data_IF_410192185845
#
_entry.id   IF_410192185845
#
_cell.length_a   1.000
_cell.length_b   1.000
_cell.length_c   1.000
_cell.angle_alpha   90.00
_cell.angle_beta   90.00
_cell.angle_gamma   90.00
#
_symmetry.space_group_name_H-M   'P 1'
#
loop_
_entity.id
_entity.type
_entity.pdbx_description
1 polymer ?
#
# COMPACT_ATOMS: atom_id res chain seq x y z
N UNK A 1 8.00 -0.13 -43.61
CA UNK A 1 7.37 0.13 -42.30
C UNK A 1 6.54 -1.15 -41.90
N UNK A 2 6.76 -2.12 -41.31
CA UNK A 2 6.83 -3.48 -41.29
C UNK A 2 5.36 -3.47 -40.20
N UNK A 3 4.09 -3.69 -40.36
CA UNK A 3 2.80 -3.42 -39.25
C UNK A 3 3.40 -4.45 -38.32
N UNK A 4 2.97 -3.54 -36.95
CA UNK A 4 3.30 -4.02 -35.60
C UNK A 4 2.26 -5.11 -35.36
N UNK A 5 2.72 -6.07 -35.08
CA UNK A 5 2.04 -7.33 -34.47
C UNK A 5 0.85 -7.44 -33.59
N UNK A 6 -0.03 -8.05 -33.48
CA UNK A 6 -0.82 -7.75 -32.27
C UNK A 6 -0.17 -7.66 -30.78
N UNK A 7 -0.06 -8.92 -30.90
CA UNK A 7 0.53 -8.97 -30.00
C UNK A 7 2.32 -8.22 -29.51
N UNK A 8 2.29 -7.53 -30.28
CA UNK A 8 3.38 -6.19 -29.80
C UNK A 8 2.66 -5.02 -29.47
N UNK A 9 1.57 -4.92 -29.22
CA UNK A 9 0.96 -3.99 -28.94
C UNK A 9 0.15 -4.21 -27.58
N UNK A 10 -0.96 -5.31 -27.24
CA UNK A 10 -0.78 -5.95 -26.64
C UNK A 10 0.08 -5.83 -25.52
N UNK A 11 1.36 -6.37 -25.30
CA UNK A 11 2.65 -6.25 -24.81
C UNK A 11 2.78 -4.62 -24.03
N UNK A 12 2.58 -3.53 -25.00
CA UNK A 12 2.64 -2.14 -24.91
C UNK A 12 1.41 -1.53 -23.99
N UNK A 13 0.60 -1.80 -23.51
CA UNK A 13 -0.54 -1.50 -22.56
C UNK A 13 -0.96 -2.11 -21.57
N UNK A 14 -0.31 -3.47 -20.92
CA UNK A 14 -0.61 -4.25 -20.28
C UNK A 14 0.23 -3.79 -18.88
N UNK A 15 1.70 -3.43 -19.15
CA UNK A 15 2.04 -3.43 -17.99
C UNK A 15 2.21 -1.62 -17.47
N UNK A 16 1.51 -0.95 -18.29
CA UNK A 16 1.23 0.43 -17.70
C UNK A 16 -0.15 0.70 -16.51
N UNK A 17 -0.94 -0.11 -17.52
CA UNK A 17 -2.52 -0.24 -16.93
C UNK A 17 -2.02 -1.38 -16.11
N UNK A 18 -1.57 -2.36 -15.33
CA UNK A 18 -1.25 -2.78 -14.73
C UNK A 18 -0.69 -2.37 -13.38
N UNK A 19 0.69 -1.71 -13.39
CA UNK A 19 0.57 -0.53 -12.69
C UNK A 19 -0.37 0.84 -11.65
N UNK A 20 -1.08 0.65 -12.58
CA UNK A 20 -1.94 1.99 -12.52
C UNK A 20 -2.68 1.32 -11.72
N UNK A 21 -3.17 0.15 -12.24
CA UNK A 21 -4.39 -0.81 -10.96
C UNK A 21 -3.68 -1.16 -9.64
N UNK A 22 -2.64 -1.38 -9.69
CA UNK A 22 -1.91 -1.44 -8.42
C UNK A 22 -1.79 -0.37 -7.76
N UNK A 23 -1.62 0.56 -8.06
CA UNK A 23 -1.70 2.16 -7.13
C UNK A 23 -3.14 2.41 -6.80
N UNK A 24 -4.14 2.43 -7.76
CA UNK A 24 -5.34 2.30 -7.27
C UNK A 24 -5.64 1.52 -6.17
N UNK A 25 -5.04 0.36 -6.42
CA UNK A 25 -5.70 -0.86 -5.48
C UNK A 25 -4.73 -0.26 -3.62
N UNK A 26 -3.82 -0.46 -4.02
CA UNK A 26 -2.99 -0.07 -3.00
C UNK A 26 -3.33 1.15 -1.89
N UNK A 27 -3.93 2.21 -3.06
CA UNK A 27 -4.45 3.38 -2.42
C UNK A 27 -5.59 3.20 -1.74
N UNK A 28 -6.78 2.09 -2.22
CA UNK A 28 -7.67 2.23 -1.96
C UNK A 28 -7.95 1.05 -0.65
N UNK A 29 -6.83 0.48 -0.46
CA UNK A 29 -6.72 -0.57 0.88
C UNK A 29 -6.01 0.61 1.94
N UNK A 30 -5.07 1.28 1.65
CA UNK A 30 -4.44 2.24 2.36
C UNK A 30 -5.98 3.08 3.21
N UNK A 31 -6.61 3.82 2.14
CA UNK A 31 -7.69 4.43 2.68
C UNK A 31 -8.63 3.94 3.62
N UNK A 32 -9.29 2.46 3.11
CA UNK A 32 -9.72 1.47 3.64
C UNK A 32 -9.61 1.68 5.20
N UNK A 33 -8.19 1.01 5.28
CA UNK A 33 -7.79 1.16 6.58
C UNK A 33 -7.83 2.36 7.15
N UNK A 34 -7.68 3.49 6.19
CA UNK A 34 -7.50 4.74 7.19
C UNK A 34 -8.97 4.83 8.02
N UNK A 35 -10.14 4.95 7.07
CA UNK A 35 -11.45 4.99 7.63
C UNK A 35 -11.95 4.29 8.13
N UNK A 36 -11.43 3.09 8.61
CA UNK A 36 -11.87 1.77 9.55
C UNK A 36 -11.25 2.01 10.62
N UNK A 37 -10.11 2.77 10.87
CA UNK A 37 -9.21 3.40 11.84
C UNK A 37 -10.11 4.70 12.40
N UNK A 38 -10.88 5.60 11.84
CA UNK A 38 -11.36 6.62 11.92
C UNK A 38 -12.92 6.33 13.21
N UNK A 39 -13.47 5.28 11.91
CA UNK A 39 -14.99 5.06 12.30
C UNK A 39 -15.63 4.37 13.06
N UNK A 40 -14.75 2.77 13.13
CA UNK A 40 -14.77 1.87 13.92
C UNK A 40 -13.57 1.71 14.35
N UNK A 41 -12.66 2.71 14.60
CA UNK A 41 -11.69 2.45 16.08
C UNK A 41 -11.09 1.07 17.26
N UNK A 42 -12.58 1.15 17.97
CA UNK A 42 -12.74 0.49 19.02
C UNK A 42 -13.19 -1.29 18.51
N UNK A 43 -13.88 -1.27 17.54
CA UNK A 43 -14.65 -2.32 17.21
C UNK A 43 -12.93 -2.95 16.63
N UNK A 44 -12.27 -2.14 15.82
CA UNK A 44 -10.98 -2.80 14.60
C UNK A 44 -9.73 -3.22 16.11
N UNK A 45 -9.52 -2.41 16.60
CA UNK A 45 -8.65 -2.78 17.93
C UNK A 45 -9.51 -3.97 18.18
N UNK A 46 -10.46 -4.34 18.52
CA UNK A 46 -10.91 -6.02 19.34
C UNK A 46 -10.81 -6.72 18.28
N UNK A 47 -11.51 -6.62 17.27
CA UNK A 47 -11.30 -7.35 15.63
C UNK A 47 -9.95 -7.66 15.66
N UNK A 48 -8.84 -6.78 15.64
CA UNK A 48 -7.75 -7.12 15.42
C UNK A 48 -6.72 -8.02 16.70
N UNK A 49 -7.67 -8.15 17.19
CA UNK A 49 -7.14 -8.80 18.91
C UNK A 49 -6.50 -8.20 19.88
N UNK A 50 -6.38 -6.63 19.72
CA UNK A 50 -6.25 -6.01 21.33
C UNK A 50 -7.17 -5.64 21.79
N UNK A 51 -6.82 -5.49 23.12
CA UNK A 51 -7.76 -5.55 24.39
C UNK A 51 -8.82 -3.93 24.33
N UNK A 52 -8.10 -3.33 23.06
CA UNK A 52 -8.86 -1.56 22.66
C UNK A 52 -7.75 -0.58 23.17
N UNK A 53 -8.61 0.73 23.66
CA UNK A 53 -7.62 2.13 23.32
C UNK A 53 -8.32 3.02 24.37
N UNK A 54 -7.38 3.83 25.41
CA UNK A 54 -8.20 4.61 26.06
C UNK A 54 -7.14 5.78 26.24
N UNK A 55 -6.61 6.97 25.76
CA UNK A 55 -7.75 8.13 24.78
C UNK A 55 -7.54 7.40 23.43
N UNK A 56 -8.43 7.59 22.25
CA UNK A 56 -8.66 7.20 20.98
C UNK A 56 -8.11 7.90 20.16
N UNK A 57 -7.46 9.36 20.43
CA UNK A 57 -6.58 9.75 19.76
C UNK A 57 -5.61 9.49 18.77
N UNK A 58 -4.62 8.61 19.54
CA UNK A 58 -3.46 7.45 18.83
C UNK A 58 -3.74 6.93 17.39
N UNK A 59 -4.86 5.89 18.39
CA UNK A 59 -5.78 5.05 17.07
C UNK A 59 -6.45 6.00 15.68
N UNK A 60 -7.08 6.98 16.13
CA UNK A 60 -7.41 7.31 15.26
C UNK A 60 -6.64 7.91 14.30
N UNK A 61 -5.80 8.46 14.88
CA UNK A 61 -4.18 9.47 14.09
C UNK A 61 -4.15 8.44 13.26
N UNK A 62 -3.43 7.48 13.15
CA UNK A 62 -3.49 6.18 12.53
C UNK A 62 -3.94 6.57 10.89
N UNK A 63 -5.77 6.76 11.19
CA UNK A 63 -6.43 6.43 10.25
C UNK A 63 -6.23 7.93 9.18
N UNK A 64 -5.82 9.06 9.77
CA UNK A 64 -5.89 10.32 9.62
C UNK A 64 -4.03 9.57 8.49
N UNK A 65 -3.43 9.54 8.82
CA UNK A 65 -1.95 8.89 8.54
C UNK A 65 -2.21 8.29 7.18
N UNK A 66 -3.03 7.40 7.29
CA UNK A 66 -3.45 6.44 6.15
C UNK A 66 -4.02 7.07 4.82
N UNK A 67 -4.76 7.59 5.52
CA UNK A 67 -5.56 8.90 3.98
C UNK A 67 -4.69 9.56 3.81
N UNK A 68 -3.93 10.07 4.88
CA UNK A 68 -2.58 11.21 3.40
C UNK A 68 -1.98 10.46 2.51
N UNK A 69 -1.54 9.24 2.94
CA UNK A 69 -0.88 8.59 2.00
C UNK A 69 -1.16 7.92 1.07
N UNK A 70 -2.36 7.62 1.38
CA UNK A 70 -3.45 6.87 0.52
C UNK A 70 -3.90 8.10 -1.07
N UNK A 71 -3.88 9.82 -0.63
CA UNK A 71 -3.67 10.51 -1.46
C UNK A 71 -2.57 10.95 -2.19
N UNK A 72 -1.35 10.56 -1.07
CA UNK A 72 0.15 11.30 -1.50
C UNK A 72 0.35 10.09 -2.90
N UNK A 73 -0.03 9.03 -2.43
CA UNK A 73 0.21 7.79 -3.89
C UNK A 73 -0.40 8.32 -4.76
N UNK A 74 -1.75 8.59 -5.38
CA UNK A 74 -2.88 8.72 -6.25
C UNK A 74 -1.54 10.04 -6.55
N UNK A 75 -1.47 11.18 -6.44
CA UNK A 75 -0.97 12.66 -6.61
C UNK A 75 0.45 12.05 -6.79
N UNK A 76 0.93 11.20 -6.39
CA UNK A 76 2.72 11.18 -6.99
C UNK A 76 2.08 10.34 -8.43
N UNK A 77 1.46 9.32 -8.68
CA UNK A 77 1.32 8.22 -9.61
C UNK A 77 0.72 9.14 -10.69
N UNK A 78 -0.38 10.13 -10.71
CA UNK A 78 -1.05 10.52 -11.66
C UNK A 78 -0.65 11.76 -12.13
N UNK A 79 0.12 12.64 -11.23
CA UNK A 79 1.27 13.53 -11.44
C UNK A 79 2.64 13.76 -12.12
N UNK A 80 3.18 12.46 -11.61
CA UNK A 80 4.84 12.16 -11.99
C UNK A 80 5.03 11.28 -12.24
N UNK A 81 3.70 9.74 -12.58
CA UNK A 81 4.52 8.57 -12.75
C UNK A 81 5.28 8.05 -12.17
N UNK A 82 5.53 8.74 -10.43
CA UNK A 82 6.32 7.91 -9.50
C UNK A 82 5.36 6.69 -8.65
N UNK A 83 6.33 6.14 -7.98
CA UNK A 83 6.11 5.33 -6.78
C UNK A 83 6.81 5.46 -5.38
N UNK A 84 7.47 6.09 -5.73
CA UNK A 84 8.38 6.26 -4.57
C UNK A 84 7.55 6.73 -3.15
N UNK A 85 7.02 7.36 -3.06
CA UNK A 85 6.02 7.74 -2.34
C UNK A 85 5.26 6.20 -1.07
N UNK A 86 4.92 5.39 -2.46
CA UNK A 86 3.94 4.20 -2.11
C UNK A 86 5.40 3.77 -1.40
N UNK A 87 6.28 3.21 -1.94
CA UNK A 87 7.67 2.12 -1.59
C UNK A 87 8.49 2.33 -0.52
N UNK A 88 8.60 4.01 -0.22
CA UNK A 88 9.10 4.30 0.82
C UNK A 88 8.42 3.95 2.15
N UNK A 89 6.93 4.52 2.04
CA UNK A 89 6.28 4.69 3.26
C UNK A 89 5.66 3.19 3.65
N UNK A 90 5.59 2.43 2.60
CA UNK A 90 5.26 0.85 2.91
C UNK A 90 6.35 0.42 3.56
N UNK A 91 7.64 0.46 2.66
CA UNK A 91 8.75 -0.13 3.47
C UNK A 91 9.31 0.35 4.96
N UNK A 92 8.79 1.48 5.23
CA UNK A 92 9.09 2.17 6.05
C UNK A 92 7.65 0.74 7.15
N UNK A 93 6.52 0.92 6.73
CA UNK A 93 5.84 0.20 7.76
C UNK A 93 6.22 -1.30 7.77
N UNK A 94 6.81 -1.91 7.27
CA UNK A 94 7.18 -2.79 6.90
C UNK A 94 8.01 -3.09 7.63
N UNK A 95 9.16 -2.41 7.79
CA UNK A 95 10.35 -2.61 9.12
C UNK A 95 9.42 -2.28 10.41
N UNK A 96 8.77 -0.76 10.68
CA UNK A 96 8.71 -1.10 12.00
C UNK A 96 7.42 -2.13 12.17
N UNK A 97 6.61 -2.85 11.32
CA UNK A 97 6.10 -4.01 11.94
C UNK A 97 7.22 -4.77 11.89
N UNK A 98 7.57 -5.24 11.57
CA UNK A 98 8.52 -6.57 11.65
C UNK A 98 9.51 -6.09 13.34
N UNK A 99 9.91 -5.57 12.93
CA UNK A 99 10.43 -4.59 14.98
C UNK A 99 10.01 -5.30 15.43
N UNK A 100 8.46 -4.53 15.63
CA UNK A 100 7.41 -4.54 16.42
C UNK A 100 7.03 -6.34 16.85
N UNK A 101 7.18 -6.90 15.60
CA UNK A 101 6.64 -8.31 16.40
C UNK A 101 8.58 -9.05 16.60
N UNK A 102 9.06 -8.77 16.29
CA UNK A 102 10.13 -9.07 16.97
C UNK A 102 10.48 -9.23 18.80
N UNK A 103 10.30 -7.39 18.84
CA UNK A 103 10.49 -7.14 20.23
C UNK A 103 9.46 -7.62 21.28
N UNK A 104 8.35 -7.38 20.86
CA UNK A 104 7.03 -7.73 21.34
C UNK A 104 5.82 -8.95 21.09
N UNK A 105 5.08 -9.33 21.96
CA UNK A 105 3.76 -10.46 21.85
C UNK A 105 3.11 -9.55 21.24
N UNK A 106 2.71 -9.28 19.84
CA UNK A 106 1.92 -8.89 19.01
C UNK A 106 0.82 -9.85 18.75
N UNK A 107 -0.79 -8.94 18.31
CA UNK A 107 -1.63 -9.56 17.94
C UNK A 107 -1.40 -10.09 16.64
N UNK A 108 -2.26 -11.27 16.06
CA UNK A 108 -2.03 -11.68 14.80
C UNK A 108 -1.68 -10.91 13.56
N UNK A 109 -2.94 -9.96 13.52
CA UNK A 109 -2.79 -8.98 12.48
C UNK A 109 -1.65 -8.23 12.15
N UNK A 110 -0.73 -8.38 13.12
CA UNK A 110 0.67 -6.97 12.67
C UNK A 110 1.30 -8.08 11.92
N UNK A 111 1.56 -9.30 12.01
CA UNK A 111 2.27 -9.97 11.18
C UNK A 111 1.68 -10.33 9.88
N UNK A 112 0.11 -10.35 9.88
CA UNK A 112 -0.49 -10.40 8.13
C UNK A 112 -0.23 -8.88 7.42
N UNK A 113 -0.37 -7.83 8.57
CA UNK A 113 0.11 -6.35 7.79
C UNK A 113 1.37 -6.09 7.07
N UNK A 114 2.45 -6.67 8.28
CA UNK A 114 3.50 -6.70 8.17
C UNK A 114 3.79 -7.63 6.33
N UNK A 115 3.44 -8.57 6.17
CA UNK A 115 3.30 -9.15 4.80
C UNK A 115 2.51 -8.88 4.03
N UNK A 116 1.45 -8.17 4.17
CA UNK A 116 0.57 -7.64 2.75
C UNK A 116 1.50 -6.21 2.44
N UNK A 117 1.86 -5.68 3.67
CA UNK A 117 2.80 -4.52 2.59
C UNK A 117 3.88 -5.00 2.03
N UNK A 118 4.39 -5.82 2.63
CA UNK A 118 5.71 -6.43 1.97
C UNK A 118 5.47 -6.63 0.75
N UNK A 119 4.32 -7.48 0.31
CA UNK A 119 4.22 -8.16 -1.05
C UNK A 119 3.39 -6.92 -1.96
N UNK A 120 2.74 -6.12 -1.66
CA UNK A 120 2.42 -4.65 -1.97
C UNK A 120 3.30 -4.10 -2.98
N UNK A 121 4.49 -3.52 -1.77
CA UNK A 121 6.35 -3.19 -2.07
C UNK A 121 6.56 -4.03 -2.95
N UNK A 122 6.41 -5.36 -3.37
CA UNK A 122 7.25 -6.03 -4.10
C UNK A 122 6.56 -6.33 -5.37
N UNK A 123 5.56 -5.80 -5.62
CA UNK A 123 4.62 -6.07 -6.81
C UNK A 123 4.76 -4.84 -7.59
N UNK A 124 4.51 -3.60 -6.41
CA UNK A 124 4.92 -2.30 -7.15
C UNK A 124 5.73 -1.78 -8.10
N UNK A 125 6.84 -2.39 -7.33
CA UNK A 125 8.29 -2.13 -7.82
C UNK A 125 8.74 -3.42 -8.81
N UNK A 126 8.15 -4.55 -8.82
CA UNK A 126 8.44 -5.09 -9.60
C UNK A 126 7.69 -4.69 -11.24
N UNK A 127 6.94 -4.32 -11.00
CA UNK A 127 5.76 -3.73 -12.16
C UNK A 127 6.33 -2.53 -12.70
N UNK A 128 6.88 -1.53 -11.77
CA UNK A 128 7.85 -0.55 -11.94
C UNK A 128 8.93 -0.58 -12.74
N UNK A 129 9.55 -1.37 -12.37
CA UNK A 129 10.66 -1.67 -13.17
C UNK A 129 10.44 -2.21 -14.33
N UNK A 130 9.73 -3.13 -14.77
CA UNK A 130 9.20 -3.42 -16.29
C UNK A 130 8.68 -2.15 -16.85
N UNK A 131 7.82 -1.55 -16.47
CA UNK A 131 7.21 -0.49 -17.50
C UNK A 131 8.75 0.82 -17.62
N UNK A 132 9.43 0.79 -16.66
CA UNK A 132 10.95 1.72 -16.77
C UNK A 132 12.18 0.48 -18.19
N UNK A 133 12.03 -0.02 -18.57
CA UNK A 133 12.76 -1.20 -19.03
C UNK A 133 12.70 -0.30 -20.46
N UNK A 134 13.70 -0.17 -21.13
CA UNK A 134 13.87 0.45 -22.33
C UNK A 134 13.24 -0.88 -23.51
N UNK A 135 12.49 -0.82 -24.07
CA UNK A 135 12.65 -1.52 -25.43
C UNK A 135 13.97 -1.21 -25.81
#
# INVERSE_FOLDING_TARGET
MAPQSESDRESSSFWPALEEALVILVALHSAAIGVGALVATEWGLRFSGFPGASPLFFPRQVGVFHLVVAFAYLIEYFRYRGVMVLVTTKAIAVSFLVTMVVVDRLPWIVPFSALGDGLMVVAVLAVHMRVLRPR
#
